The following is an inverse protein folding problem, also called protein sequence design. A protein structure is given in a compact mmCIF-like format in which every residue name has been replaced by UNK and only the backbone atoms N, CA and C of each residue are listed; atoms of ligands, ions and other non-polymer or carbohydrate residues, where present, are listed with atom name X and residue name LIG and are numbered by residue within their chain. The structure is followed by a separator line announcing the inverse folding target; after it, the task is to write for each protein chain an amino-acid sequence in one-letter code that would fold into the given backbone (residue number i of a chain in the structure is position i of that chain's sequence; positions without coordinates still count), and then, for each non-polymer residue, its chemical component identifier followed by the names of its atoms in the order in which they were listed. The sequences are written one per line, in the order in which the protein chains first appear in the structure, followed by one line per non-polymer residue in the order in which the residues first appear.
data_IF_459479430703
#
_entry.id   IF_459479430703
#
_cell.length_a   1.000
_cell.length_b   1.000
_cell.length_c   1.000
_cell.angle_alpha   90.00
_cell.angle_beta   90.00
_cell.angle_gamma   90.00
#
_symmetry.space_group_name_H-M   'P 1'
#
loop_
_entity.id
_entity.type
_entity.pdbx_description
1 polymer ?
#
# COMPACT_ATOMS: atom_id res chain seq x y z
N UNK A 1 -7.38 4.14 -4.31
CA UNK A 1 -8.22 4.57 -5.45
C UNK A 1 -9.35 4.90 -5.58
N UNK A 2 -10.49 5.60 -5.55
CA UNK A 2 -11.69 4.85 -5.52
C UNK A 2 -12.72 4.45 -6.76
N UNK A 3 -13.61 3.42 -6.77
CA UNK A 3 -14.12 2.56 -8.04
C UNK A 3 -14.31 3.20 -9.06
N UNK A 4 -14.95 4.55 -9.02
CA UNK A 4 -15.76 5.49 -10.14
C UNK A 4 -15.34 6.80 -9.51
N UNK A 5 -15.48 7.62 -10.52
CA UNK A 5 -15.20 9.02 -11.01
C UNK A 5 -16.72 9.52 -10.23
N UNK A 6 -17.76 8.99 -10.15
CA UNK A 6 -18.93 9.36 -9.48
C UNK A 6 -18.54 8.90 -8.03
N UNK A 7 -18.36 7.90 -7.69
CA UNK A 7 -17.92 7.51 -6.03
C UNK A 7 -16.98 8.62 -6.01
N UNK A 8 -15.93 8.69 -6.52
CA UNK A 8 -15.01 10.01 -5.76
C UNK A 8 -15.97 11.30 -5.44
N UNK A 9 -16.68 12.03 -6.68
CA UNK A 9 -17.51 12.98 -6.65
C UNK A 9 -18.28 13.09 -5.48
N UNK A 10 -19.27 12.12 -5.16
CA UNK A 10 -20.21 11.66 -4.29
C UNK A 10 -19.35 11.67 -2.67
N UNK A 11 -18.41 11.07 -2.34
CA UNK A 11 -17.45 11.34 -1.13
C UNK A 11 -16.41 12.95 -1.27
N UNK A 12 -15.98 13.39 -1.95
CA UNK A 12 -16.40 14.61 -1.90
C UNK A 12 -16.84 15.79 -1.20
N UNK A 13 -18.20 15.36 -2.22
CA UNK A 13 -19.55 16.03 -1.74
C UNK A 13 -19.95 16.07 -0.78
N UNK A 14 -19.89 14.68 -0.51
CA UNK A 14 -20.46 14.42 1.19
C UNK A 14 -19.69 14.29 2.31
N UNK A 15 -18.27 15.31 1.93
CA UNK A 15 -17.11 15.86 3.09
C UNK A 15 -18.10 17.35 3.42
N UNK A 16 -18.62 17.65 2.64
CA UNK A 16 -19.03 19.16 2.71
C UNK A 16 -17.95 20.24 3.31
N UNK A 17 -16.91 19.85 3.25
CA UNK A 17 -15.82 20.88 3.74
C UNK A 17 -14.91 21.57 2.66
N UNK A 18 -15.33 21.40 1.10
CA UNK A 18 -14.56 21.77 0.23
C UNK A 18 -15.71 23.24 -0.39
N UNK A 19 -14.85 24.01 -1.09
CA UNK A 19 -15.44 24.72 -1.96
C UNK A 19 -15.64 24.47 -3.28
N UNK A 20 -17.33 24.80 -4.17
CA UNK A 20 -16.62 24.37 -5.53
C UNK A 20 -16.01 24.11 -6.50
N UNK A 21 -15.34 25.34 -6.34
CA UNK A 21 -13.86 25.50 -6.92
C UNK A 21 -12.46 24.51 -6.74
N UNK A 22 -12.69 24.09 -5.23
CA UNK A 22 -11.78 23.13 -4.61
C UNK A 22 -11.73 21.70 -5.29
N UNK A 23 -12.98 21.47 -5.11
CA UNK A 23 -13.73 20.33 -5.65
C UNK A 23 -13.36 20.16 -7.01
N UNK A 24 -13.81 20.47 -7.78
CA UNK A 24 -13.04 20.56 -9.51
C UNK A 24 -11.74 20.69 -9.63
N UNK A 25 -11.06 21.59 -9.11
CA UNK A 25 -9.47 21.31 -8.97
C UNK A 25 -8.93 19.73 -8.49
N UNK A 26 -9.85 19.32 -7.68
CA UNK A 26 -9.61 17.62 -7.15
C UNK A 26 -9.92 17.04 -7.99
N UNK A 27 -11.27 16.47 -9.00
CA UNK A 27 -11.65 15.76 -9.47
C UNK A 27 -10.77 16.24 -10.77
N UNK A 28 -10.40 16.76 -11.37
CA UNK A 28 -8.97 17.24 -12.51
C UNK A 28 -7.93 16.38 -12.11
N UNK A 29 -6.96 16.89 -11.05
CA UNK A 29 -5.81 16.28 -10.68
C UNK A 29 -6.13 14.43 -10.51
N UNK A 30 -7.71 13.79 -9.95
CA UNK A 30 -7.52 12.59 -9.84
C UNK A 30 -7.54 11.90 -11.35
N UNK A 31 -7.79 12.52 -12.21
CA UNK A 31 -7.72 11.81 -13.73
C UNK A 31 -6.36 11.73 -13.34
N UNK A 32 -5.31 12.60 -13.93
CA UNK A 32 -3.47 12.86 -14.04
C UNK A 32 -3.09 11.41 -12.91
N UNK A 33 -4.01 11.27 -11.77
CA UNK A 33 -3.17 10.48 -10.73
C UNK A 33 -3.70 9.07 -11.00
N UNK A 34 -4.70 8.98 -12.14
CA UNK A 34 -5.03 7.99 -12.10
C UNK A 34 -4.53 7.03 -13.76
N UNK A 35 -3.67 8.70 -14.64
CA UNK A 35 -3.29 7.91 -15.40
C UNK A 35 -1.67 7.62 -14.98
N UNK A 36 -1.30 8.18 -14.21
CA UNK A 36 -0.07 7.53 -13.39
C UNK A 36 -0.06 6.36 -12.89
N UNK A 37 -1.38 5.52 -12.39
CA UNK A 37 -1.16 4.67 -11.74
C UNK A 37 0.30 3.59 -12.31
N UNK A 38 0.59 3.48 -13.54
CA UNK A 38 1.69 2.34 -13.81
C UNK A 38 3.02 2.92 -12.73
N UNK A 39 3.37 4.04 -12.81
CA UNK A 39 4.42 4.15 -11.63
C UNK A 39 4.63 3.64 -10.69
N UNK A 40 3.12 2.91 -9.99
CA UNK A 40 3.39 2.60 -8.29
C UNK A 40 3.29 0.86 -8.64
N UNK A 41 3.96 0.80 -7.39
CA UNK A 41 4.28 -0.95 -7.52
C UNK A 41 3.01 -1.31 -6.90
N UNK A 42 2.17 -1.01 -6.22
CA UNK A 42 0.54 -1.32 -5.87
C UNK A 42 -0.56 -0.48 -6.33
N UNK A 43 -1.39 -0.84 -6.54
CA UNK A 43 -2.64 -0.27 -6.94
C UNK A 43 -3.74 -0.83 -5.80
N UNK A 44 -4.66 -0.03 -5.05
CA UNK A 44 -5.47 -0.50 -3.94
C UNK A 44 -6.75 0.65 -4.39
N UNK A 45 -7.72 0.03 -5.05
CA UNK A 45 -9.27 -0.19 -5.26
C UNK A 45 -10.02 0.00 -3.80
N UNK A 46 -10.40 1.23 -3.69
CA UNK A 46 -11.11 1.67 -2.43
C UNK A 46 -12.57 1.83 -2.37
N UNK A 47 -13.44 0.36 -2.58
CA UNK A 47 -14.25 0.46 -3.08
C UNK A 47 -14.92 0.30 -1.20
N UNK A 48 -14.61 -0.18 -0.59
CA UNK A 48 -15.22 -0.25 0.63
C UNK A 48 -13.50 -0.36 2.14
N UNK A 49 -13.72 0.75 3.10
CA UNK A 49 -13.08 1.36 3.72
C UNK A 49 -12.57 -0.30 4.83
N UNK A 50 -13.03 -0.72 4.88
CA UNK A 50 -12.37 -2.30 5.58
C UNK A 50 -11.60 -3.13 4.77
N UNK A 51 -12.14 -3.57 3.42
CA UNK A 51 -11.87 -3.79 2.85
C UNK A 51 -10.44 -3.68 2.26
N UNK A 52 -10.38 -2.20 1.86
CA UNK A 52 -9.03 -1.29 1.26
C UNK A 52 -7.66 -1.20 2.50
N UNK A 53 -8.31 -1.23 4.20
CA UNK A 53 -7.06 -1.08 4.88
C UNK A 53 -6.81 -2.34 5.10
N UNK A 54 -7.35 -3.68 5.20
CA UNK A 54 -7.05 -4.90 5.07
C UNK A 54 -6.05 -5.39 4.11
N UNK A 55 -6.45 -4.63 2.47
CA UNK A 55 -5.11 -4.40 1.46
C UNK A 55 -3.71 -3.86 1.28
N UNK A 56 -4.22 -2.73 2.43
CA UNK A 56 -2.85 -1.84 2.29
C UNK A 56 -2.47 -2.52 3.65
N UNK A 57 -2.82 -3.48 4.67
CA UNK A 57 -2.02 -3.81 5.59
C UNK A 57 -0.94 -5.19 5.23
N UNK A 58 -1.75 -6.05 4.09
CA UNK A 58 -0.94 -7.01 4.02
C UNK A 58 -0.51 -6.67 2.86
N UNK A 59 -0.26 -5.64 2.08
CA UNK A 59 1.36 -5.27 1.15
C UNK A 59 2.55 -4.64 1.91
N UNK A 60 2.17 -3.99 3.38
CA UNK A 60 3.23 -3.66 4.25
C UNK A 60 3.54 -5.06 4.81
N UNK A 61 2.83 -6.22 5.26
CA UNK A 61 3.40 -7.29 6.00
C UNK A 61 4.12 -7.58 4.27
N UNK A 62 3.30 -7.92 3.65
CA UNK A 62 4.45 -8.89 2.31
C UNK A 62 5.91 -7.95 1.77
N UNK A 63 5.62 -6.77 2.20
CA UNK A 63 7.20 -5.79 1.62
C UNK A 63 8.37 -6.26 2.82
N UNK A 64 7.44 -6.34 4.63
CA UNK A 64 8.21 -6.64 5.29
C UNK A 64 9.29 -8.32 5.72
N UNK A 65 7.96 -8.35 4.86
CA UNK A 65 8.99 -10.45 4.35
C UNK A 65 9.99 -10.31 3.59
N UNK A 66 9.93 -9.49 2.34
CA UNK A 66 11.11 -9.46 1.19
C UNK A 66 12.52 -9.87 1.55
N UNK A 67 12.74 -10.97 1.34
CA UNK A 67 14.34 -11.76 1.42
C UNK A 67 15.12 -10.52 2.29
N UNK A 68 15.29 -9.64 1.46
CA UNK A 68 16.30 -8.31 1.65
C UNK A 68 16.02 -7.76 2.69
N UNK A 69 14.91 -8.05 3.28
CA UNK A 69 14.57 -6.89 4.48
C UNK A 69 14.39 -8.33 5.51
N UNK A 70 14.64 -9.45 5.21
CA UNK A 70 14.57 -10.32 6.28
C UNK A 70 16.30 -10.87 6.94
N UNK A 71 17.21 -10.21 5.57
CA UNK A 71 18.60 -10.95 5.55
C UNK A 71 19.38 -10.94 7.15
N UNK A 72 19.11 -10.19 8.09
CA UNK A 72 19.64 -10.03 9.50
C UNK A 72 19.02 -11.36 10.05
N UNK A 73 17.66 -11.45 10.03
CA UNK A 73 17.05 -12.34 10.72
C UNK A 73 17.71 -13.71 10.35
N UNK A 74 17.31 -13.63 9.14
CA UNK A 74 18.18 -15.03 8.54
C UNK A 74 19.71 -15.24 8.76
N UNK A 75 20.62 -14.28 8.94
CA UNK A 75 22.12 -14.74 9.51
C UNK A 75 22.13 -15.07 10.73
N UNK A 76 21.33 -13.93 11.20
CA UNK A 76 21.45 -14.84 13.32
C UNK A 76 21.43 -16.17 13.31
N UNK A 77 19.90 -16.60 12.47
CA UNK A 77 19.69 -18.17 12.20
C UNK A 77 20.85 -19.16 12.18
N UNK A 78 21.49 -18.37 10.85
CA UNK A 78 22.55 -19.04 9.92
C UNK A 78 23.77 -19.17 10.85
N UNK A 79 24.32 -18.62 11.82
CA UNK A 79 25.10 -18.25 12.38
C UNK A 79 25.14 -19.08 13.79
N UNK A 80 23.53 -19.51 14.18
CA UNK A 80 23.36 -20.56 15.16
C UNK A 80 23.85 -22.18 14.29
N UNK A 81 23.22 -22.25 13.10
CA UNK A 81 23.55 -23.51 12.60
C UNK A 81 25.19 -23.65 12.87
N UNK A 82 25.70 -22.90 11.92
CA UNK A 82 27.35 -22.77 11.97
C UNK A 82 28.02 -23.07 13.09
N UNK A 83 27.83 -22.08 14.49
CA UNK A 83 28.39 -22.89 16.06
C UNK A 83 27.89 -24.67 16.39
N UNK A 84 26.76 -24.68 16.01
CA UNK A 84 26.21 -26.03 16.46
C UNK A 84 27.19 -27.28 15.28
N UNK A 85 26.87 -26.98 14.66
CA UNK A 85 27.63 -27.83 13.32
C UNK A 85 29.10 -28.48 13.72
N UNK A 86 29.89 -26.93 14.37
CA UNK A 86 31.45 -27.50 15.11
C UNK A 86 31.28 -28.21 15.96
N UNK A 87 29.57 -28.64 16.98
CA UNK A 87 30.00 -29.65 17.65
C UNK A 87 29.75 -30.63 17.36
N UNK A 88 29.22 -31.03 16.35
CA UNK A 88 28.94 -32.26 16.00
C UNK A 88 30.31 -33.06 14.86
N UNK A 89 30.90 -32.19 14.97
CA UNK A 89 31.97 -32.57 14.19
C UNK A 89 33.45 -32.93 15.36
#
# INVERSE_FOLDING_TARGET
MPPSFEVLKARLTSRATEDQAELQTRLRNSFDEVLQYSRFKYVVVNEELPAATRQIASIIMAERHLRDRQSVSIQVILDSFDASRRQFR
#
